data_IF_630074609696
#
_entry.id   IF_630074609696
#
_cell.length_a   1.000
_cell.length_b   1.000
_cell.length_c   1.000
_cell.angle_alpha   90.00
_cell.angle_beta   90.00
_cell.angle_gamma   90.00
#
_symmetry.space_group_name_H-M   'P 1'
#
loop_
_entity.id
_entity.type
_entity.pdbx_description
1 polymer ?
#
# COMPACT_ATOMS: atom_id res chain seq x y z
N UNK A 1 -2.97 -20.75 0.62
CA UNK A 1 -3.06 -19.20 0.25
C UNK A 1 -1.27 -19.41 -0.42
N UNK A 2 -0.87 -19.44 -1.46
CA UNK A 2 0.64 -19.38 -1.40
C UNK A 2 1.02 -17.98 -2.00
N UNK A 3 2.12 -17.23 -2.02
CA UNK A 3 2.67 -16.28 -2.37
C UNK A 3 3.02 -16.65 -3.85
N UNK A 4 2.76 -16.17 -4.72
CA UNK A 4 3.13 -17.22 -6.61
C UNK A 4 4.55 -15.76 -7.06
N UNK A 5 4.12 -14.59 -6.37
CA UNK A 5 5.10 -13.49 -7.04
C UNK A 5 5.39 -12.39 -6.58
N UNK A 6 6.26 -11.65 -6.44
CA UNK A 6 6.66 -10.07 -5.53
C UNK A 6 7.14 -9.87 -6.46
N UNK A 7 6.67 -8.28 -6.48
CA UNK A 7 6.97 -7.12 -7.10
C UNK A 7 7.58 -6.32 -6.47
N UNK A 8 8.82 -5.87 -6.58
CA UNK A 8 9.57 -4.51 -5.57
C UNK A 8 9.64 -3.39 -6.59
N UNK A 9 9.26 -2.70 -6.17
CA UNK A 9 9.78 -1.28 -6.65
C UNK A 9 10.41 0.22 -5.52
N UNK A 10 11.87 0.03 -5.58
CA UNK A 10 12.38 0.60 -4.96
C UNK A 10 12.24 2.06 -5.08
N UNK A 11 12.26 2.80 -3.55
CA UNK A 11 11.65 4.23 -3.83
C UNK A 11 12.80 4.89 -3.76
N UNK A 12 12.20 6.31 -4.69
CA UNK A 12 13.25 7.35 -4.61
C UNK A 12 13.80 7.49 -3.31
N UNK A 13 15.44 8.21 -4.00
CA UNK A 13 16.35 8.45 -2.78
C UNK A 13 15.70 9.70 -1.85
N UNK A 14 16.13 9.93 -0.82
CA UNK A 14 15.17 10.79 0.12
C UNK A 14 14.34 10.78 1.24
N UNK A 15 13.56 9.71 1.19
CA UNK A 15 12.60 9.02 1.50
C UNK A 15 13.27 8.28 2.83
N UNK A 16 13.34 8.44 3.95
CA UNK A 16 14.16 7.92 5.21
C UNK A 16 13.60 6.76 5.61
N UNK A 17 12.21 6.79 5.86
CA UNK A 17 10.86 5.86 5.97
C UNK A 17 10.64 4.68 5.18
N UNK A 18 10.05 5.23 4.29
CA UNK A 18 9.67 4.44 2.97
C UNK A 18 10.96 3.81 2.28
N UNK A 19 11.09 2.50 1.54
CA UNK A 19 12.53 2.44 1.07
C UNK A 19 11.46 1.55 -0.31
N UNK A 20 10.51 0.90 -0.33
CA UNK A 20 9.87 0.20 -1.11
C UNK A 20 8.42 0.47 -1.57
N UNK A 21 7.63 0.07 -2.91
CA UNK A 21 6.32 -0.26 -2.68
C UNK A 21 6.38 -1.63 -3.48
N UNK A 22 5.43 -2.64 -2.90
CA UNK A 22 5.43 -3.84 -3.06
C UNK A 22 3.89 -4.80 -4.17
N UNK A 23 4.12 -4.95 -4.71
CA UNK A 23 2.75 -6.06 -4.89
C UNK A 23 2.77 -7.27 -4.84
N UNK A 24 1.72 -8.44 -4.27
CA UNK A 24 2.05 -9.71 -4.39
C UNK A 24 1.06 -10.00 -4.78
N UNK A 25 1.39 -11.40 -5.32
CA UNK A 25 0.26 -12.56 -6.69
C UNK A 25 0.11 -13.56 -5.54
N UNK A 26 -1.35 -13.65 -4.80
CA UNK A 26 -1.32 -15.25 -4.41
C UNK A 26 -1.71 -15.95 -5.29
N UNK A 27 -1.43 -17.09 -5.33
CA UNK A 27 -2.00 -18.40 -6.41
C UNK A 27 -1.85 -18.26 -7.97
N UNK A 28 -1.08 -17.45 -8.33
CA UNK A 28 -1.23 -17.07 -9.45
C UNK A 28 -2.38 -16.18 -10.17
N UNK A 29 -3.34 -15.70 -9.11
CA UNK A 29 -4.92 -15.28 -9.86
C UNK A 29 -4.95 -14.17 -9.25
N UNK A 30 -4.43 -13.45 -7.83
CA UNK A 30 -4.72 -12.33 -7.41
C UNK A 30 -4.00 -11.75 -6.80
N UNK A 31 -4.02 -10.48 -7.08
CA UNK A 31 -2.96 -9.26 -7.08
C UNK A 31 -3.38 -8.54 -5.95
N UNK A 32 -2.45 -7.94 -4.49
CA UNK A 32 -2.58 -7.00 -3.76
C UNK A 32 -1.50 -6.01 -3.79
N UNK A 33 -2.06 -4.95 -3.83
CA UNK A 33 -1.07 -3.67 -4.67
C UNK A 33 -1.10 -2.77 -3.51
N UNK A 34 0.11 -1.69 -3.89
CA UNK A 34 0.42 -0.98 -2.67
C UNK A 34 0.61 -1.23 -1.40
N UNK A 35 1.54 -2.13 -1.45
CA UNK A 35 2.31 -2.88 0.11
C UNK A 35 3.09 -1.41 0.12
N UNK A 36 3.76 -1.35 1.34
CA UNK A 36 4.81 -0.42 1.74
C UNK A 36 6.43 -1.61 2.60
N UNK A 37 7.05 -1.15 2.21
CA UNK A 37 8.37 -1.64 3.63
C UNK A 37 8.92 -0.20 3.55
N UNK A 38 8.54 -0.34 5.26
CA UNK A 38 9.10 0.66 5.55
C UNK A 38 9.86 0.13 7.05
N UNK A 39 11.01 1.21 6.99
CA UNK A 39 12.00 1.20 8.22
C UNK A 39 11.74 1.92 9.72
N UNK A 40 11.26 0.88 10.45
CA UNK A 40 10.63 1.72 11.47
C UNK A 40 12.22 1.51 12.86
N UNK A 41 12.14 2.05 13.98
CA UNK A 41 12.85 1.84 15.02
C UNK A 41 13.32 0.60 15.73
N UNK A 42 12.26 -0.67 14.76
CA UNK A 42 12.86 -2.29 15.33
C UNK A 42 13.40 -2.81 13.93
N UNK A 43 13.17 -2.29 13.12
CA UNK A 43 14.06 -2.42 11.80
C UNK A 43 13.13 -2.71 10.72
N UNK A 44 13.53 -3.32 9.39
CA UNK A 44 12.14 -3.32 7.98
C UNK A 44 11.10 -4.06 8.75
N UNK A 45 9.75 -3.26 8.17
CA UNK A 45 8.59 -3.62 8.27
C UNK A 45 7.54 -3.81 7.40
N UNK A 46 6.36 -4.59 6.98
CA UNK A 46 5.74 -4.66 5.77
C UNK A 46 4.29 -3.67 6.51
N UNK A 47 3.81 -2.70 5.78
CA UNK A 47 2.75 -2.03 5.77
C UNK A 47 1.65 -2.57 4.88
N UNK A 48 0.69 -3.10 5.27
CA UNK A 48 -0.27 -3.21 4.01
C UNK A 48 -1.09 -1.97 3.71
N UNK A 49 -1.88 -2.19 2.12
CA UNK A 49 -2.36 -1.21 1.56
C UNK A 49 -3.55 -0.57 2.78
N UNK A 50 -3.52 0.76 2.56
CA UNK A 50 -4.75 1.47 3.59
C UNK A 50 -5.40 2.55 3.08
N UNK A 51 -6.29 2.52 3.12
CA UNK A 51 -7.32 3.52 2.68
C UNK A 51 -7.99 4.58 4.08
N UNK A 52 -8.22 6.20 3.95
CA UNK A 52 -9.04 7.01 4.60
C UNK A 52 -10.03 6.08 4.62
N UNK A 53 -10.75 6.18 5.59
CA UNK A 53 -12.19 6.15 6.53
C UNK A 53 -12.80 7.18 6.05
N UNK A 54 -14.05 7.00 5.13
CA UNK A 54 -15.28 7.66 4.51
C UNK A 54 -16.50 7.22 5.09
N UNK A 55 -17.24 8.28 5.89
CA UNK A 55 -18.59 7.57 6.06
C UNK A 55 -19.61 8.75 5.00
N UNK A 56 -21.11 8.17 4.72
CA UNK A 56 -22.05 8.23 4.16
C UNK A 56 -22.42 9.52 4.56
N UNK A 57 -23.18 10.84 4.05
CA UNK A 57 -23.61 11.44 4.13
C UNK A 57 -25.23 11.32 4.44
N UNK A 58 -25.74 11.60 5.17
CA UNK A 58 -27.01 11.13 5.77
C UNK A 58 -28.40 11.66 4.38
N UNK A 59 -28.25 12.94 3.63
CA UNK A 59 -28.73 13.34 2.93
C UNK A 59 -28.76 12.82 1.63
N UNK A 60 -27.66 13.04 1.04
CA UNK A 60 -26.67 12.58 -0.71
C UNK A 60 -26.13 11.04 -0.55
N UNK A 61 -25.61 10.54 0.38
CA UNK A 61 -24.81 9.18 0.35
C UNK A 61 -23.52 9.47 -0.36
N UNK A 62 -23.12 10.83 -0.38
CA UNK A 62 -21.55 11.23 -0.61
C UNK A 62 -20.74 10.65 0.13
N UNK A 63 -19.90 10.24 0.10
CA UNK A 63 -18.81 9.61 1.15
C UNK A 63 -18.16 10.91 1.40
N UNK A 64 -17.86 11.38 2.45
CA UNK A 64 -16.78 12.70 3.06
C UNK A 64 -15.70 11.46 4.18
N UNK A 65 -15.14 12.52 4.45
CA UNK A 65 -14.10 12.56 5.25
C UNK A 65 -14.72 12.37 6.91
N UNK A 66 -13.84 11.09 7.89
CA UNK A 66 -14.92 10.97 8.73
C UNK A 66 -14.99 12.18 9.81
N UNK A 67 -14.05 13.02 9.80
CA UNK A 67 -14.06 14.72 10.28
C UNK A 67 -14.89 15.49 9.51
N UNK A 68 -15.54 15.53 8.33
CA UNK A 68 -15.87 16.82 7.69
C UNK A 68 -17.19 17.08 8.40
N UNK A 69 -17.74 18.31 8.59
CA UNK A 69 -18.50 19.40 8.92
C UNK A 69 -19.49 19.16 8.42
N UNK A 70 -19.69 19.14 7.16
CA UNK A 70 -20.66 19.57 6.32
C UNK A 70 -20.23 18.51 4.96
N UNK A 71 -21.13 17.81 4.33
CA UNK A 71 -21.04 17.43 3.16
C UNK A 71 -20.37 18.23 1.98
N UNK A 72 -19.36 16.98 1.45
CA UNK A 72 -18.59 17.81 -0.08
C UNK A 72 -19.71 18.05 -1.17
N UNK A 73 -20.74 17.73 -1.27
CA UNK A 73 -21.73 17.52 -2.27
C UNK A 73 -22.89 18.84 -2.40
N UNK A 74 -23.41 18.48 -0.84
CA UNK A 74 -25.04 19.18 -0.81
C UNK A 74 -24.59 19.95 0.03
N UNK A 75 -23.59 20.21 0.59
CA UNK A 75 -23.48 20.98 1.98
C UNK A 75 -24.42 20.87 3.54
N UNK A 76 -25.32 19.90 3.88
CA UNK A 76 -25.69 18.84 4.57
C UNK A 76 -24.82 19.07 5.57
N UNK A 77 -24.88 19.59 6.71
CA UNK A 77 -24.29 19.19 8.21
C UNK A 77 -24.21 17.35 8.25
N UNK A 78 -22.83 17.47 8.81
CA UNK A 78 -22.43 15.88 8.61
C UNK A 78 -22.60 15.39 10.49
N UNK A 79 -22.99 14.75 11.01
CA UNK A 79 -23.36 14.27 12.56
C UNK A 79 -21.44 14.16 13.06
N UNK A 80 -20.99 14.93 14.11
CA UNK A 80 -19.85 14.68 14.67
C UNK A 80 -19.58 13.58 15.28
N UNK A 81 -18.78 13.12 14.67
CA UNK A 81 -18.03 11.91 15.44
C UNK A 81 -17.54 11.99 16.58
N UNK A 82 -18.39 11.97 17.56
CA UNK A 82 -17.79 12.26 19.36
C UNK A 82 -17.17 10.69 19.23
N UNK A 83 -15.57 11.19 19.86
CA UNK A 83 -14.71 10.32 20.51
C UNK A 83 -15.39 9.80 21.81
N UNK A 84 -15.93 8.36 21.65
CA UNK A 84 -16.29 7.66 23.00
C UNK A 84 -14.97 7.55 23.81
N UNK A 85 -14.26 8.47 24.41
CA UNK A 85 -12.82 7.86 24.90
C UNK A 85 -11.93 7.46 23.82
N UNK A 86 -11.70 6.43 23.16
CA UNK A 86 -11.08 5.80 22.22
C UNK A 86 -10.89 6.99 21.07
N UNK A 87 -9.00 7.57 20.51
CA UNK A 87 -8.96 7.94 19.13
C UNK A 87 -9.57 6.91 18.00
N UNK A 88 -10.46 8.04 17.63
CA UNK A 88 -11.04 7.31 15.85
C UNK A 88 -9.91 6.94 14.73
N UNK A 89 -9.94 5.38 14.57
CA UNK A 89 -8.95 5.35 13.95
C UNK A 89 -9.30 6.17 12.00
N UNK A 90 -8.71 6.79 11.54
CA UNK A 90 -8.66 7.63 10.43
C UNK A 90 -8.13 6.90 9.57
N UNK A 91 -7.68 5.65 9.19
CA UNK A 91 -7.15 4.76 8.01
C UNK A 91 -7.29 3.49 8.42
N UNK A 92 -7.93 2.34 7.43
CA UNK A 92 -8.07 0.84 7.63
C UNK A 92 -7.34 0.29 6.55
N UNK A 93 -6.56 -1.03 6.71
CA UNK A 93 -5.95 -1.72 5.56
C UNK A 93 -7.19 -1.91 4.97
N UNK A 94 -6.68 -2.36 3.55
CA UNK A 94 -7.86 -2.64 2.53
C UNK A 94 -7.59 -4.00 2.50
N UNK A 95 -6.20 -4.76 2.58
CA UNK A 95 -5.89 -6.34 3.13
C UNK A 95 -5.54 -6.49 4.08
N UNK A 96 -5.51 -6.92 4.60
CA UNK A 96 -5.29 -7.40 5.89
C UNK A 96 -4.70 -8.71 6.21
N UNK A 97 -3.69 -10.08 6.88
CA UNK A 97 -3.75 -11.03 7.25
C UNK A 97 -4.60 -11.37 8.50
N UNK A 98 -5.33 -11.72 8.57
CA UNK A 98 -6.30 -12.47 9.52
C UNK A 98 -5.58 -12.69 11.01
N UNK A 99 -4.36 -13.89 10.49
CA UNK A 99 -3.92 -14.19 11.66
C UNK A 99 -1.89 -14.00 11.52
N UNK A 100 -1.39 -14.58 12.90
CA UNK A 100 0.22 -14.08 12.83
C UNK A 100 1.05 -14.72 11.84
N UNK A 101 0.80 -16.19 11.91
CA UNK A 101 0.99 -17.14 10.63
C UNK A 101 1.38 -16.71 9.07
N UNK A 102 0.38 -15.93 8.84
CA UNK A 102 0.20 -15.36 7.34
C UNK A 102 0.70 -14.08 7.32
N UNK A 103 0.31 -13.40 8.45
CA UNK A 103 1.24 -12.02 8.52
C UNK A 103 2.92 -12.22 8.58
N UNK A 104 3.35 -13.62 9.41
CA UNK A 104 4.71 -13.53 9.84
C UNK A 104 5.32 -14.02 8.31
N UNK A 105 4.32 -14.85 7.15
CA UNK A 105 4.54 -15.75 5.64
C UNK A 105 4.74 -14.39 5.34
N UNK A 106 3.69 -13.52 4.99
CA UNK A 106 3.60 -12.43 3.74
C UNK A 106 5.17 -11.58 3.98
N UNK A 107 5.27 -11.26 5.62
CA UNK A 107 6.21 -9.64 6.17
C UNK A 107 7.75 -10.72 5.27
N UNK A 108 7.85 -11.93 5.95
CA UNK A 108 9.39 -12.56 5.04
C UNK A 108 9.54 -12.76 3.87
N UNK A 109 8.62 -13.20 3.47
CA UNK A 109 8.49 -12.97 1.50
C UNK A 109 9.04 -11.63 0.75
N UNK A 110 8.33 -10.79 1.50
CA UNK A 110 8.40 -9.18 0.87
C UNK A 110 9.80 -8.63 1.25
N UNK A 111 10.22 -8.89 2.15
CA UNK A 111 11.39 -8.58 2.88
C UNK A 111 12.44 -9.39 2.06
N UNK A 112 12.67 -10.59 2.13
CA UNK A 112 13.67 -11.26 1.00
C UNK A 112 13.15 -10.67 -0.33
N UNK A 113 12.58 -10.86 -1.09
CA UNK A 113 12.80 -10.14 -2.22
C UNK A 113 12.74 -8.85 -2.63
N UNK A 114 12.84 -7.72 -1.63
CA UNK A 114 13.27 -6.37 -1.24
C UNK A 114 14.84 -6.18 -1.09
N UNK A 115 15.16 -7.38 -0.23
CA UNK A 115 16.96 -7.61 -0.46
C UNK A 115 17.58 -7.95 -1.80
N UNK A 116 16.47 -8.86 -2.50
CA UNK A 116 17.07 -9.33 -3.47
C UNK A 116 17.12 -8.21 -4.50
N UNK A 117 16.05 -7.17 -4.59
CA UNK A 117 15.83 -6.46 -5.66
C UNK A 117 17.17 -5.09 -5.44
N UNK A 118 17.32 -5.16 -4.05
CA UNK A 118 18.35 -4.29 -3.81
C UNK A 118 20.14 -4.40 -4.35
N UNK A 119 20.48 -6.05 -4.43
CA UNK A 119 21.57 -6.93 -5.04
C UNK A 119 21.04 -6.61 -5.95
N UNK A 120 20.04 -6.76 -6.90
CA UNK A 120 19.83 -6.67 -8.61
C UNK A 120 19.99 -5.07 -8.87
N UNK A 121 19.86 -4.36 -8.22
CA UNK A 121 19.56 -2.65 -8.41
C UNK A 121 21.22 -2.03 -8.37
N UNK A 122 22.01 -2.77 -7.74
CA UNK A 122 23.48 -2.75 -7.61
C UNK A 122 24.06 -2.87 -8.95
N UNK A 123 23.56 -3.81 -9.54
CA UNK A 123 24.25 -4.72 -10.77
C UNK A 123 24.35 -3.69 -12.24
N UNK A 124 25.67 -3.89 -12.70
CA UNK A 124 25.41 -2.34 -14.64
C UNK A 124 23.72 -3.10 -15.17
N UNK A 125 23.39 -2.46 -16.03
CA UNK A 125 22.30 -3.20 -16.49
C UNK A 125 20.95 -3.66 -16.18
N UNK A 126 20.74 -2.44 -14.88
CA UNK A 126 19.66 -2.84 -14.18
C UNK A 126 18.24 -2.54 -14.63
N UNK A 127 17.18 -3.35 -14.78
CA UNK A 127 15.74 -2.57 -14.71
C UNK A 127 14.78 -2.83 -14.27
N UNK A 128 14.15 -2.14 -13.67
CA UNK A 128 13.23 -2.10 -12.25
C UNK A 128 11.58 -2.97 -13.01
N UNK A 129 11.30 -3.81 -12.24
CA UNK A 129 10.13 -4.85 -13.31
C UNK A 129 8.91 -3.43 -12.93
N UNK A 130 7.63 -3.41 -13.84
CA UNK A 130 6.61 -2.69 -13.44
C UNK A 130 5.74 -3.15 -12.74
N UNK A 131 4.91 -2.25 -11.46
CA UNK A 131 4.20 -2.81 -10.73
C UNK A 131 2.69 -2.80 -11.61
N UNK A 132 2.09 -3.40 -12.52
CA UNK A 132 1.21 -3.34 -13.48
C UNK A 132 0.48 -4.46 -13.59
N UNK A 133 0.72 -4.95 -15.07
CA UNK A 133 -0.19 -6.11 -15.55
C UNK A 133 0.11 -7.42 -16.08
N UNK A 134 0.20 -8.37 -15.01
CA UNK A 134 1.11 -9.89 -15.58
C UNK A 134 2.10 -10.08 -15.92
N UNK A 135 3.38 -9.38 -15.43
CA UNK A 135 4.77 -9.60 -15.61
C UNK A 135 5.72 -9.28 -16.93
N UNK A 136 5.13 -8.16 -17.08
CA UNK A 136 6.08 -7.97 -18.62
C UNK A 136 6.86 -6.67 -18.18
N UNK A 137 7.96 -6.50 -18.31
CA UNK A 137 9.49 -5.55 -17.80
C UNK A 137 9.14 -4.42 -18.89
N UNK A 138 8.61 -2.92 -18.35
CA UNK A 138 8.71 -2.14 -19.26
C UNK A 138 9.90 -1.22 -19.01
N UNK A 139 10.28 -1.04 -20.44
CA UNK A 139 11.77 -0.07 -20.31
C UNK A 139 11.34 1.19 -19.77
N UNK A 140 12.65 1.56 -19.09
CA UNK A 140 12.36 3.13 -18.79
C UNK A 140 12.05 4.36 -19.11
N UNK A 141 12.12 3.86 -20.76
CA UNK A 141 11.42 5.08 -22.02
C UNK A 141 10.04 5.47 -21.91
N UNK A 142 9.70 4.76 -20.87
CA UNK A 142 8.04 4.60 -21.12
C UNK A 142 7.56 5.84 -20.22
N UNK A 143 8.35 5.78 -18.45
CA UNK A 143 7.82 6.85 -17.36
C UNK A 143 7.72 8.04 -18.03
N UNK A 144 8.55 8.78 -18.79
CA UNK A 144 8.37 10.12 -19.06
C UNK A 144 6.93 11.02 -19.46
N UNK A 145 6.06 10.26 -20.19
CA UNK A 145 4.98 10.32 -21.02
C UNK A 145 3.50 11.08 -20.29
N UNK A 146 3.26 10.61 -18.85
CA UNK A 146 2.24 11.25 -18.42
C UNK A 146 3.03 12.03 -17.37
N UNK A 147 3.22 13.39 -17.61
CA UNK A 147 3.25 14.64 -16.67
C UNK A 147 2.16 15.45 -17.38
#
# INVERSE_FOLDING_TARGET
MKISDVTIQLAPPGQDRLKAFCCITFDGCFVVRDIKIIHGPNGLFVAMPSRKIMAGCPQCRTKNHLHARFCNNCGASLPAVVPTGERVKMHCDVAHPINAECRGMVEREIIAAYENEIKRAQQPGYVARTIGDGGESVSPSEMTSNA
#
